data_IF_091300500945
#
_entry.id   IF_091300500945
#
_cell.length_a   1.000
_cell.length_b   1.000
_cell.length_c   1.000
_cell.angle_alpha   90.00
_cell.angle_beta   90.00
_cell.angle_gamma   90.00
#
_symmetry.space_group_name_H-M   'P 1'
#
loop_
_entity.id
_entity.type
_entity.pdbx_description
1 polymer ?
#
# COMPACT_ATOMS: atom_id res chain seq x y z
N UNK A 1 -27.81 -3.74 -2.27
CA UNK A 1 -26.19 -3.59 -1.69
C UNK A 1 -25.81 -5.29 -1.10
N UNK A 2 -24.46 -6.14 -1.48
CA UNK A 2 -24.24 -7.02 -1.10
C UNK A 2 -23.07 -7.08 -0.57
N UNK A 3 -23.17 -6.81 1.16
CA UNK A 3 -22.53 -7.20 2.07
C UNK A 3 -21.65 -8.90 2.05
N UNK A 4 -20.21 -8.40 1.54
CA UNK A 4 -19.59 -9.33 1.59
C UNK A 4 -18.81 -9.85 2.67
N UNK A 5 -18.77 -11.22 3.26
CA UNK A 5 -17.92 -11.23 4.59
C UNK A 5 -16.74 -11.27 4.22
N UNK A 6 -15.96 -10.71 5.09
CA UNK A 6 -14.15 -11.01 4.91
C UNK A 6 -13.10 -12.48 4.44
N UNK A 7 -14.26 -13.25 5.30
CA UNK A 7 -14.07 -15.19 5.76
C UNK A 7 -13.59 -15.46 3.86
N UNK A 8 -12.30 -15.96 3.91
CA UNK A 8 -11.10 -16.44 2.74
C UNK A 8 -10.27 -15.14 2.35
N UNK A 9 -10.22 -13.75 3.18
CA UNK A 9 -9.55 -12.99 2.57
C UNK A 9 -8.12 -13.49 2.88
N UNK A 10 -7.04 -13.65 1.64
CA UNK A 10 -5.66 -13.82 2.21
C UNK A 10 -5.03 -12.60 1.69
N UNK A 11 -3.83 -12.22 3.15
CA UNK A 11 -2.94 -11.16 2.95
C UNK A 11 -2.19 -12.03 2.65
N UNK A 12 -0.75 -11.30 2.07
CA UNK A 12 0.42 -11.83 1.26
C UNK A 12 1.48 -10.37 0.82
N UNK A 13 2.73 -10.95 2.12
CA UNK A 13 3.54 -9.86 1.75
C UNK A 13 4.59 -9.70 0.52
N UNK A 14 4.48 -8.73 -0.17
CA UNK A 14 5.61 -9.04 -1.39
C UNK A 14 7.03 -9.30 -0.56
N UNK A 15 7.88 -10.18 -0.81
CA UNK A 15 9.07 -10.42 -0.11
C UNK A 15 10.47 -10.75 -1.36
N UNK A 16 9.98 -10.27 -2.41
CA UNK A 16 11.31 -9.91 -3.70
C UNK A 16 10.62 -9.35 -4.91
N UNK A 17 11.75 -8.02 -5.19
CA UNK A 17 11.70 -6.96 -5.73
C UNK A 17 12.76 -6.68 -6.96
N UNK A 18 12.22 -6.91 -8.53
CA UNK A 18 12.96 -6.54 -9.66
C UNK A 18 13.90 -4.95 -9.37
N UNK A 19 14.62 -5.27 -9.82
CA UNK A 19 16.05 -3.99 -9.63
C UNK A 19 15.20 -2.37 -10.54
N UNK A 20 15.28 -1.59 -9.35
CA UNK A 20 14.54 -0.20 -9.24
C UNK A 20 14.79 0.53 -11.01
N UNK A 21 14.11 0.58 -11.30
CA UNK A 21 14.20 1.69 -12.79
C UNK A 21 13.24 3.13 -12.66
N UNK A 22 14.48 3.76 -13.34
CA UNK A 22 14.32 5.61 -13.02
C UNK A 22 12.81 5.61 -14.24
N UNK A 23 11.98 6.49 -13.34
CA UNK A 23 10.95 7.13 -14.50
C UNK A 23 11.31 8.27 -14.63
N UNK A 24 11.30 8.91 -15.84
CA UNK A 24 11.91 10.21 -16.04
C UNK A 24 10.52 10.91 -16.14
N UNK A 25 9.37 10.54 -16.51
CA UNK A 25 8.05 11.25 -16.46
C UNK A 25 6.75 10.82 -16.39
N UNK A 26 5.63 11.27 -15.96
CA UNK A 26 4.69 10.58 -15.94
C UNK A 26 3.60 11.52 -16.89
N UNK A 27 2.83 11.18 -17.69
CA UNK A 27 1.83 12.51 -18.72
C UNK A 27 0.75 12.48 -17.68
N UNK A 28 0.10 13.92 -17.83
CA UNK A 28 -1.06 14.56 -17.36
C UNK A 28 -2.09 13.89 -18.26
N UNK A 29 -2.85 13.00 -17.66
CA UNK A 29 -4.01 12.32 -18.64
C UNK A 29 -5.14 11.00 -17.96
N UNK A 30 -6.12 11.27 -18.31
CA UNK A 30 -6.73 10.18 -17.66
C UNK A 30 -6.58 8.78 -17.44
N UNK A 31 -5.41 8.32 -18.09
CA UNK A 31 -4.63 7.22 -17.90
C UNK A 31 -3.60 7.52 -17.64
N UNK A 32 -2.51 7.81 -16.89
CA UNK A 32 -1.67 8.15 -16.65
C UNK A 32 -0.04 7.13 -16.86
N UNK A 33 0.93 7.66 -18.26
CA UNK A 33 1.65 6.89 -18.71
C UNK A 33 2.69 7.36 -17.96
N UNK A 34 3.94 6.40 -17.62
CA UNK A 34 4.83 6.41 -16.88
C UNK A 34 5.83 6.27 -18.08
N UNK A 35 7.20 6.33 -18.39
CA UNK A 35 8.40 6.79 -19.23
C UNK A 35 9.29 6.53 -18.29
N UNK A 36 10.37 5.12 -18.66
CA UNK A 36 10.94 4.80 -17.67
C UNK A 36 11.95 3.82 -18.98
N UNK A 37 13.18 4.10 -19.30
CA UNK A 37 14.26 3.27 -20.45
C UNK A 37 13.84 1.81 -20.19
N UNK A 38 13.89 0.86 -20.87
CA UNK A 38 14.09 -0.71 -20.69
C UNK A 38 13.42 -1.27 -19.41
N UNK A 39 11.91 -0.70 -18.97
CA UNK A 39 11.80 -1.05 -18.09
C UNK A 39 11.46 -2.50 -17.77
N UNK A 40 11.29 -3.19 -18.35
CA UNK A 40 10.63 -5.07 -18.63
C UNK A 40 9.59 -5.56 -17.96
N UNK A 41 8.19 -4.30 -18.22
CA UNK A 41 7.22 -4.68 -17.43
C UNK A 41 6.01 -4.96 -18.50
N UNK A 42 5.64 -5.73 -17.70
CA UNK A 42 4.26 -6.37 -18.62
C UNK A 42 3.16 -6.44 -18.24
N UNK A 43 1.90 -6.09 -18.96
CA UNK A 43 0.77 -6.08 -18.18
C UNK A 43 0.19 -7.18 -17.04
N UNK A 44 -0.47 -6.68 -16.13
CA UNK A 44 -0.70 -7.07 -15.15
C UNK A 44 0.47 -6.93 -14.05
N UNK A 45 1.53 -6.74 -13.94
CA UNK A 45 2.75 -6.40 -13.15
C UNK A 45 2.76 -5.41 -12.19
N UNK A 46 3.08 -5.80 -10.72
CA UNK A 46 2.65 -5.16 -9.75
C UNK A 46 3.70 -4.31 -9.48
N UNK A 47 3.17 -2.64 -9.73
CA UNK A 47 4.75 -2.09 -9.29
C UNK A 47 4.05 -1.06 -8.12
N UNK A 48 5.99 -0.76 -7.34
CA UNK A 48 5.74 0.32 -6.35
C UNK A 48 6.67 1.38 -7.14
N UNK A 49 5.89 2.35 -6.84
CA UNK A 49 6.26 4.03 -7.45
C UNK A 49 7.17 4.46 -5.96
N UNK A 50 8.49 5.45 -5.97
CA UNK A 50 9.29 6.03 -5.55
C UNK A 50 9.58 7.54 -6.00
N UNK A 51 9.41 7.66 -4.85
CA UNK A 51 10.43 9.41 -5.08
C UNK A 51 9.67 10.29 -5.98
N UNK A 52 8.58 9.91 -6.08
CA UNK A 52 7.21 10.72 -7.04
C UNK A 52 6.39 11.58 -6.10
N UNK A 53 6.62 12.93 -6.46
CA UNK A 53 5.86 13.94 -5.04
C UNK A 53 4.53 13.79 -5.12
N UNK A 54 3.58 13.12 -5.94
CA UNK A 54 2.10 13.09 -5.63
C UNK A 54 1.72 11.25 -5.60
N UNK A 55 2.83 10.87 -6.36
CA UNK A 55 2.51 9.00 -6.28
C UNK A 55 3.26 8.10 -5.68
N UNK A 56 3.84 9.19 -4.69
CA UNK A 56 5.08 8.39 -3.94
C UNK A 56 4.77 7.36 -2.71
N UNK A 57 5.91 6.23 -3.05
CA UNK A 57 4.91 5.09 -2.71
C UNK A 57 3.65 4.60 -2.77
N UNK A 58 2.72 4.83 -3.19
CA UNK A 58 1.93 4.12 -4.45
C UNK A 58 2.64 2.62 -5.06
N UNK A 59 1.16 2.01 -5.32
CA UNK A 59 1.52 0.87 -5.74
C UNK A 59 0.41 0.68 -6.47
N UNK A 60 0.55 0.12 -7.98
CA UNK A 60 -0.09 0.14 -8.77
C UNK A 60 -0.09 -1.08 -9.78
N UNK A 61 -1.21 -1.30 -10.35
CA UNK A 61 -1.02 -2.62 -11.97
C UNK A 61 -0.78 -1.77 -13.28
N UNK A 62 -0.16 -2.67 -13.54
CA UNK A 62 0.83 -1.95 -14.98
C UNK A 62 -0.18 -2.37 -15.62
N UNK A 63 -1.28 -1.84 -16.97
CA UNK A 63 -2.31 -1.82 -17.73
C UNK A 63 -1.78 -1.93 -18.89
N UNK A 64 -2.77 -3.25 -19.29
CA UNK A 64 -2.79 -3.59 -20.55
C UNK A 64 -2.76 -2.34 -21.79
N UNK A 65 -1.42 -2.41 -22.62
CA UNK A 65 -1.31 -1.38 -23.56
C UNK A 65 -0.36 -1.80 -25.12
N UNK A 66 -0.51 -0.91 -26.03
CA UNK A 66 0.60 -1.30 -26.89
C UNK A 66 1.44 -0.86 -27.17
N UNK A 67 2.04 0.18 -25.81
CA UNK A 67 3.05 1.17 -25.71
C UNK A 67 4.55 0.52 -25.61
N UNK A 68 5.35 1.50 -26.70
CA UNK A 68 6.54 1.49 -26.44
C UNK A 68 7.60 0.31 -25.31
N UNK A 69 8.26 0.11 -25.63
CA UNK A 69 9.40 -0.88 -24.83
C UNK A 69 9.91 0.01 -23.55
N UNK A 70 9.48 1.65 -23.74
CA UNK A 70 9.97 2.65 -22.84
C UNK A 70 8.81 3.25 -22.20
N UNK A 71 7.59 3.09 -22.35
CA UNK A 71 6.57 3.65 -21.90
C UNK A 71 5.41 2.25 -21.24
N UNK A 72 5.13 2.76 -19.97
CA UNK A 72 3.90 1.59 -19.69
C UNK A 72 2.85 2.36 -18.44
N UNK A 73 1.49 2.26 -18.73
CA UNK A 73 0.53 2.56 -18.61
C UNK A 73 0.07 2.16 -16.64
N UNK A 74 -0.38 3.34 -16.22
CA UNK A 74 -0.70 3.44 -14.52
C UNK A 74 -2.00 3.04 -14.71
N UNK A 75 -2.16 1.98 -14.40
CA UNK A 75 -3.82 1.43 -14.37
C UNK A 75 -4.89 2.04 -13.32
N UNK A 76 -5.86 2.85 -13.83
CA UNK A 76 -6.59 3.40 -12.71
C UNK A 76 -6.14 4.88 -12.08
N UNK A 77 -5.21 5.40 -12.62
CA UNK A 77 -4.31 6.20 -12.37
C UNK A 77 -4.72 7.42 -13.27
N UNK A 78 -5.76 8.64 -13.18
CA UNK A 78 -6.18 9.90 -13.47
C UNK A 78 -5.22 11.07 -12.34
N UNK A 79 -4.35 11.50 -13.48
CA UNK A 79 -3.54 12.50 -13.28
C UNK A 79 -3.67 13.99 -14.83
N UNK A 80 -4.68 14.06 -14.86
CA UNK A 80 -5.32 15.09 -15.76
C UNK A 80 -5.35 16.64 -15.15
N UNK A 81 -5.62 16.53 -13.78
CA UNK A 81 -5.65 17.82 -12.99
C UNK A 81 -3.98 18.49 -12.80
N UNK A 82 -3.68 19.71 -14.03
CA UNK A 82 -2.24 20.08 -13.33
C UNK A 82 -2.06 20.55 -12.10
N UNK A 83 -3.43 20.85 -11.27
CA UNK A 83 -3.37 21.69 -10.30
C UNK A 83 -2.76 20.47 -9.08
N UNK A 84 -3.15 19.12 -9.58
CA UNK A 84 -3.01 18.25 -7.88
C UNK A 84 -1.83 17.86 -9.02
N UNK A 85 -1.07 17.41 -10.20
CA UNK A 85 -0.50 17.24 -10.68
C UNK A 85 0.28 18.07 -11.87
N UNK A 86 1.26 18.94 -11.16
CA UNK A 86 1.93 19.69 -11.44
C UNK A 86 2.64 19.11 -12.96
N UNK A 87 3.49 19.89 -14.08
CA UNK A 87 4.70 19.85 -14.72
C UNK A 87 5.38 19.65 -14.44
N UNK A 88 6.45 18.16 -14.21
CA UNK A 88 7.74 17.47 -14.16
C UNK A 88 7.32 16.51 -12.48
N UNK A 89 6.11 16.53 -12.02
CA UNK A 89 5.87 15.72 -10.70
C UNK A 89 6.05 13.84 -11.01
N UNK A 90 5.97 13.68 -12.43
CA UNK A 90 6.28 12.41 -12.10
C UNK A 90 7.48 11.70 -12.32
N UNK A 91 8.94 12.33 -11.98
CA UNK A 91 10.07 12.01 -11.71
C UNK A 91 10.54 11.09 -10.55
N UNK A 92 11.01 9.68 -10.69
CA UNK A 92 10.68 9.10 -9.71
C UNK A 92 11.79 7.67 -10.16
N UNK A 93 11.49 6.88 -9.35
CA UNK A 93 11.68 5.21 -9.26
C UNK A 93 10.33 4.25 -9.47
N UNK A 94 10.82 3.24 -9.87
CA UNK A 94 9.73 2.27 -10.34
C UNK A 94 10.58 0.61 -10.02
N UNK A 95 9.77 0.07 -8.96
CA UNK A 95 10.31 -1.15 -8.87
C UNK A 95 8.99 -2.19 -9.04
N UNK A 96 8.86 -3.43 -9.57
CA UNK A 96 8.23 -4.33 -9.64
C UNK A 96 8.56 -5.28 -8.35
N UNK A 97 7.37 -5.84 -7.98
CA UNK A 97 7.14 -7.04 -7.21
C UNK A 97 7.08 -8.54 -8.09
N UNK A 98 8.12 -9.11 -7.36
CA UNK A 98 7.98 -10.51 -8.02
C UNK A 98 7.95 -11.40 -7.26
N UNK A 99 7.55 -11.64 -6.18
CA UNK A 99 6.89 -12.86 -5.31
C UNK A 99 6.16 -12.15 -3.96
N UNK A 100 5.34 -12.98 -3.82
CA UNK A 100 4.40 -12.77 -2.71
C UNK A 100 4.51 -14.45 -1.55
N UNK A 101 4.59 -13.48 -0.65
CA UNK A 101 4.49 -15.06 0.58
C UNK A 101 3.22 -14.64 1.59
N UNK A 102 2.29 -15.58 1.41
CA UNK A 102 1.14 -15.84 1.76
C UNK A 102 1.31 -15.88 3.10
N UNK A 103 0.67 -15.09 3.87
CA UNK A 103 0.21 -14.79 5.64
C UNK A 103 -0.99 -15.77 5.77
N UNK A 104 -0.29 -16.98 6.64
CA UNK A 104 -1.75 -17.98 6.71
C UNK A 104 -1.94 -17.60 8.46
N UNK A 105 -2.87 -18.80 8.65
CA UNK A 105 -3.34 -18.48 9.85
C UNK A 105 -4.04 -17.16 10.94
N UNK A 106 -3.89 -16.08 9.72
CA UNK A 106 -4.41 -14.75 10.36
C UNK A 106 -6.13 -14.99 10.97
N UNK A 107 -6.23 -14.45 12.52
CA UNK A 107 -7.56 -15.08 13.23
C UNK A 107 -8.36 -13.91 13.13
N UNK A 108 -7.79 -12.46 13.46
CA UNK A 108 -8.18 -10.92 13.27
C UNK A 108 -7.42 -10.12 12.17
N UNK A 109 -8.36 -9.15 12.10
CA UNK A 109 -7.64 -7.70 11.78
C UNK A 109 -8.59 -6.42 11.60
N UNK A 110 -7.41 -5.73 12.59
CA UNK A 110 -7.71 -3.89 12.98
C UNK A 110 -7.20 -3.24 12.48
N UNK A 111 -8.03 -2.46 12.09
CA UNK A 111 -7.73 -1.28 11.28
C UNK A 111 -7.87 0.26 12.13
N UNK A 112 -7.06 1.02 12.43
CA UNK A 112 -6.87 2.04 13.25
C UNK A 112 -6.68 3.24 12.43
N UNK A 113 -6.56 4.82 12.71
CA UNK A 113 -6.20 5.77 11.99
C UNK A 113 -7.42 5.94 10.90
N UNK A 114 -6.63 7.00 9.72
CA UNK A 114 -6.87 7.69 8.78
C UNK A 114 -8.18 9.03 9.26
N UNK A 115 -8.39 9.13 10.71
CA UNK A 115 -9.36 9.97 11.11
C UNK A 115 -8.97 11.66 10.26
N UNK A 116 -9.59 12.57 10.00
CA UNK A 116 -9.35 13.86 9.87
C UNK A 116 -9.16 14.68 11.06
N UNK A 117 -7.91 15.64 11.06
CA UNK A 117 -8.01 16.26 12.39
C UNK A 117 -8.12 17.85 11.34
N UNK A 118 -8.86 18.32 12.97
CA UNK A 118 -9.46 20.06 12.31
C UNK A 118 -8.65 21.00 13.25
N UNK A 119 -8.50 22.24 13.08
CA UNK A 119 -7.57 23.32 13.33
C UNK A 119 -8.87 24.01 14.09
N UNK A 120 -9.04 24.12 15.31
CA UNK A 120 -10.32 25.08 15.79
C UNK A 120 -10.16 26.40 16.29
N UNK A 121 -10.73 27.37 16.30
CA UNK A 121 -9.90 28.71 16.89
C UNK A 121 -12.04 29.81 16.86
N UNK A 122 -11.48 30.75 17.43
CA UNK A 122 -12.79 31.33 17.96
C UNK A 122 -12.24 33.18 18.07
N UNK A 123 -13.05 33.87 17.41
CA UNK A 123 -12.37 35.13 17.33
C UNK A 123 -13.25 36.02 18.44
N UNK A 124 -12.30 36.71 19.39
CA UNK A 124 -13.13 37.23 20.32
C UNK A 124 -14.40 38.86 20.03
N UNK A 125 -14.03 38.75 18.80
CA UNK A 125 -15.45 39.51 18.30
C UNK A 125 -16.61 39.10 17.81
N UNK A 126 -16.71 37.85 17.84
CA UNK A 126 -17.80 37.10 17.49
C UNK A 126 -18.08 35.85 18.51
N UNK A 127 -17.38 35.60 19.14
CA UNK A 127 -17.68 34.22 20.27
C UNK A 127 -17.87 33.05 19.14
N UNK A 128 -18.19 32.84 17.93
CA UNK A 128 -18.48 31.91 16.90
C UNK A 128 -17.27 30.79 17.32
N UNK A 129 -17.36 29.62 17.45
CA UNK A 129 -16.22 28.57 16.94
C UNK A 129 -16.40 28.57 15.56
N UNK A 130 -15.45 28.34 14.87
CA UNK A 130 -14.97 28.08 13.55
C UNK A 130 -13.51 26.66 13.35
N UNK A 131 -13.76 25.77 12.38
CA UNK A 131 -12.65 25.25 12.27
C UNK A 131 -12.54 24.59 10.37
N UNK A 132 -11.27 24.42 10.64
CA UNK A 132 -10.27 24.15 9.57
C UNK A 132 -9.97 22.67 9.30
N UNK A 133 -9.94 21.57 8.01
CA UNK A 133 -9.47 20.46 8.35
C UNK A 133 -8.11 20.81 7.92
N UNK A 134 -7.27 19.85 8.83
CA UNK A 134 -5.54 19.95 8.58
C UNK A 134 -4.90 18.65 7.85
N UNK A 135 -4.77 17.64 8.91
CA UNK A 135 -4.48 16.35 7.94
C UNK A 135 -5.05 15.63 8.70
N UNK A 136 -4.86 14.50 7.96
CA UNK A 136 -5.31 12.83 8.33
C UNK A 136 -4.01 11.94 9.38
N UNK A 137 -5.01 11.23 10.11
CA UNK A 137 -3.87 10.55 11.05
C UNK A 137 -3.39 9.27 10.31
N UNK A 138 -2.13 9.25 10.18
CA UNK A 138 -1.96 8.18 9.46
C UNK A 138 -2.90 6.89 9.59
N UNK A 139 -2.99 5.69 8.69
CA UNK A 139 -3.59 4.53 9.03
C UNK A 139 -2.58 3.42 9.39
N UNK A 140 -2.94 2.46 10.04
CA UNK A 140 -2.31 1.52 10.52
C UNK A 140 -3.51 0.38 10.35
N UNK A 141 -2.85 -0.73 10.40
CA UNK A 141 -3.79 -2.39 10.42
C UNK A 141 -2.90 -2.78 11.17
N UNK A 142 -3.37 -4.10 12.15
CA UNK A 142 -2.98 -5.13 13.10
C UNK A 142 -3.71 -6.38 12.80
N UNK A 143 -2.60 -7.00 12.37
CA UNK A 143 -2.70 -8.79 11.96
C UNK A 143 -2.60 -9.60 13.42
N UNK A 144 -3.64 -10.10 13.97
CA UNK A 144 -3.26 -11.23 14.77
C UNK A 144 -3.73 -12.74 14.18
N UNK A 145 -1.87 -13.32 14.27
CA UNK A 145 -2.25 -14.48 13.99
C UNK A 145 -1.60 -15.41 14.66
N UNK A 146 -2.13 -16.95 14.50
CA UNK A 146 -1.57 -18.44 15.57
C UNK A 146 -0.03 -18.02 15.61
N UNK A 147 0.40 -18.42 16.03
CA UNK A 147 2.05 -18.25 16.56
C UNK A 147 2.67 -19.83 15.79
N UNK A 148 3.33 -19.40 14.63
CA UNK A 148 4.06 -20.91 14.01
C UNK A 148 5.24 -20.39 12.95
N UNK A 149 6.63 -20.73 14.41
CA UNK A 149 7.93 -20.19 13.44
C UNK A 149 8.29 -21.25 12.43
N UNK A 150 7.69 -22.27 11.66
CA UNK A 150 7.98 -23.23 10.89
C UNK A 150 7.47 -22.87 9.38
N UNK A 151 6.48 -21.65 9.65
CA UNK A 151 5.56 -20.92 8.39
C UNK A 151 6.75 -19.48 7.51
N UNK A 152 7.12 -20.12 6.19
CA UNK A 152 7.74 -18.88 5.39
C UNK A 152 7.35 -17.58 5.57
N UNK A 153 6.16 -17.02 5.83
CA UNK A 153 6.06 -15.93 6.33
C UNK A 153 6.55 -15.39 7.65
N UNK A 154 6.86 -16.27 8.52
CA UNK A 154 7.14 -16.02 10.17
C UNK A 154 8.60 -15.22 9.72
N UNK A 155 9.97 -15.94 9.25
CA UNK A 155 11.33 -15.30 8.91
C UNK A 155 11.07 -14.26 7.77
N UNK A 156 10.15 -13.70 7.08
CA UNK A 156 9.75 -12.79 5.81
C UNK A 156 9.63 -11.89 6.82
N UNK A 157 8.78 -11.84 7.65
CA UNK A 157 8.17 -10.66 8.17
C UNK A 157 9.38 -10.17 9.37
N UNK A 158 10.37 -11.17 9.83
CA UNK A 158 11.39 -10.40 10.76
C UNK A 158 12.29 -9.78 9.74
N UNK A 159 12.94 -10.64 8.72
CA UNK A 159 13.09 -9.91 7.89
C UNK A 159 13.21 -8.40 7.29
N UNK A 160 11.75 -8.27 7.04
CA UNK A 160 11.17 -7.35 6.79
C UNK A 160 10.67 -6.02 7.95
N UNK A 161 10.66 -6.32 9.11
CA UNK A 161 10.69 -5.58 10.19
C UNK A 161 12.31 -4.80 10.37
N UNK A 162 13.38 -5.49 10.44
CA UNK A 162 14.67 -5.64 10.18
C UNK A 162 15.39 -4.51 9.37
N UNK A 163 14.59 -4.84 8.28
CA UNK A 163 14.84 -3.99 7.33
C UNK A 163 14.21 -1.85 6.71
N UNK A 164 13.18 -2.00 7.46
CA UNK A 164 12.82 -0.86 8.20
C UNK A 164 12.21 0.04 6.73
N UNK A 165 12.13 -0.74 5.93
CA UNK A 165 11.84 -0.55 4.52
C UNK A 165 10.30 -0.57 4.24
N UNK A 166 9.96 -0.19 3.20
CA UNK A 166 8.40 0.23 2.31
C UNK A 166 8.46 -1.24 1.89
N UNK A 167 7.36 -2.33 2.16
CA UNK A 167 6.66 -3.19 1.30
C UNK A 167 5.95 -3.28 0.87
N UNK A 168 4.99 -4.10 -0.26
CA UNK A 168 3.41 -4.07 -0.77
C UNK A 168 2.75 -5.06 -0.18
N UNK A 169 1.75 -4.94 0.80
CA UNK A 169 0.90 -5.86 1.33
C UNK A 169 -0.17 -6.03 0.27
N UNK A 170 -0.21 -7.28 -0.26
CA UNK A 170 -1.63 -7.47 -0.82
C UNK A 170 -2.40 -8.25 0.00
N UNK A 171 -3.69 -7.87 -0.18
CA UNK A 171 -5.20 -8.45 0.29
C UNK A 171 -6.21 -8.45 -0.74
N UNK A 172 -5.99 -10.27 -0.80
CA UNK A 172 -7.01 -10.76 -2.14
C UNK A 172 -8.38 -11.41 -1.24
N UNK A 173 -9.50 -10.54 -1.77
CA UNK A 173 -10.94 -10.90 -1.39
C UNK A 173 -11.55 -11.94 -2.02
N UNK A 174 -12.54 -12.94 -1.21
CA UNK A 174 -13.53 -13.54 -1.41
C UNK A 174 -13.83 -13.31 -2.57
N UNK A 175 -14.32 -12.36 -3.18
CA UNK A 175 -15.04 -11.39 -4.69
C UNK A 175 -13.92 -11.59 -5.64
N UNK A 176 -12.75 -12.05 -5.77
CA UNK A 176 -11.88 -11.84 -6.24
C UNK A 176 -10.81 -10.60 -6.44
N UNK A 177 -11.62 -9.25 -6.18
CA UNK A 177 -10.96 -8.16 -6.36
C UNK A 177 -9.48 -8.40 -4.94
N UNK A 178 -8.95 -7.54 -5.52
CA UNK A 178 -7.36 -7.21 -4.50
C UNK A 178 -7.27 -6.09 -4.37
N UNK A 179 -6.91 -5.90 -2.97
CA UNK A 179 -6.18 -4.69 -2.67
C UNK A 179 -4.36 -4.54 -2.02
N UNK A 180 -4.07 -3.83 -2.58
CA UNK A 180 -2.37 -3.30 -2.42
C UNK A 180 -2.35 -2.61 -1.81
N UNK A 181 -1.68 -2.28 -0.66
CA UNK A 181 -1.19 -1.42 0.71
C UNK A 181 0.55 -1.26 0.37
N UNK A 182 1.12 -0.18 0.16
CA UNK A 182 2.50 0.11 1.07
C UNK A 182 2.34 0.12 2.40
N UNK A 183 3.21 -0.53 2.79
CA UNK A 183 3.42 -0.43 4.26
C UNK A 183 4.50 -0.33 4.61
N UNK A 184 4.56 0.01 6.54
CA UNK A 184 5.82 -0.17 7.02
C UNK A 184 5.67 -1.45 7.75
N UNK A 185 6.43 -2.56 8.05
CA UNK A 185 6.09 -3.42 8.78
C UNK A 185 6.80 -3.64 10.53
N UNK A 186 6.48 -3.52 11.12
CA UNK A 186 6.18 -4.18 12.35
C UNK A 186 5.40 -5.24 13.25
N UNK A 187 6.97 -6.21 13.24
CA UNK A 187 6.85 -7.94 13.85
C UNK A 187 7.67 -8.31 14.66
N UNK A 188 7.83 -8.14 16.38
CA UNK A 188 8.41 -8.59 16.99
C UNK A 188 8.82 -10.34 16.84
N UNK A 189 7.61 -11.37 16.48
CA UNK A 189 8.26 -12.80 16.72
C UNK A 189 8.44 -13.55 17.35
N UNK A 190 7.49 -13.02 18.39
CA UNK A 190 7.49 -13.58 19.89
C UNK A 190 6.02 -13.97 20.31
N UNK A 191 5.93 -14.45 20.88
CA UNK A 191 4.72 -15.53 20.90
C UNK A 191 3.59 -14.68 22.21
N UNK A 192 2.59 -15.08 22.11
CA UNK A 192 1.71 -14.17 22.88
C UNK A 192 1.35 -15.97 24.10
N UNK A 193 1.17 -15.64 25.48
CA UNK A 193 1.26 -16.89 26.43
C UNK A 193 -0.37 -16.47 27.12
N UNK A 194 -1.27 -17.13 26.68
CA UNK A 194 -2.59 -17.63 27.60
C UNK A 194 -3.00 -18.36 27.95
N UNK A 195 -3.60 -18.99 28.78
CA UNK A 195 -4.06 -20.05 29.03
C UNK A 195 -5.05 -20.43 28.95
N UNK A 196 -5.21 -21.66 28.43
CA UNK A 196 -6.49 -22.10 27.43
C UNK A 196 -6.50 -21.77 26.22
N UNK A 197 -5.66 -20.84 25.76
CA UNK A 197 -5.66 -20.03 23.76
C UNK A 197 -4.20 -20.76 22.91
N UNK A 198 -4.40 -20.63 21.97
CA UNK A 198 -3.23 -21.06 21.33
C UNK A 198 -2.58 -19.67 21.32
N UNK A 199 -1.09 -20.20 21.21
CA UNK A 199 -0.01 -18.96 21.23
C UNK A 199 -0.04 -18.20 19.97
N UNK A 200 -0.33 -16.87 20.19
CA UNK A 200 -0.90 -15.87 19.04
C UNK A 200 0.67 -14.63 18.93
N UNK A 201 0.82 -14.37 17.58
CA UNK A 201 1.76 -13.10 17.26
C UNK A 201 1.00 -12.19 16.35
N UNK A 202 1.43 -10.83 16.80
CA UNK A 202 0.91 -9.35 16.07
C UNK A 202 1.46 -8.96 14.98
N UNK A 203 1.00 -8.90 13.72
CA UNK A 203 2.00 -8.14 12.94
C UNK A 203 0.92 -6.53 13.02
N UNK A 204 2.37 -5.59 13.16
CA UNK A 204 1.74 -4.22 12.92
C UNK A 204 2.09 -3.83 11.71
N UNK A 205 1.26 -3.11 10.98
CA UNK A 205 1.47 -2.31 9.86
C UNK A 205 1.17 -1.00 9.86
N UNK A 206 2.28 -0.01 9.06
CA UNK A 206 1.73 1.20 9.15
C UNK A 206 2.24 1.56 7.23
N UNK A 207 0.80 2.28 7.00
CA UNK A 207 0.06 2.59 5.75
C UNK A 207 1.77 3.38 5.50
N UNK A 208 2.54 3.44 4.43
CA UNK A 208 3.27 4.59 4.08
C UNK A 208 2.12 5.34 2.69
N UNK A 209 1.44 4.96 2.07
CA UNK A 209 0.70 5.90 1.55
C UNK A 209 0.09 5.74 1.89
N UNK A 210 -1.12 7.35 1.79
CA UNK A 210 -2.36 6.86 2.12
C UNK A 210 -3.47 6.23 1.55
N UNK A 211 -3.10 6.10 0.12
CA UNK A 211 -4.16 5.74 -0.74
C UNK A 211 -3.62 4.30 -1.27
N UNK A 212 -4.09 3.41 -0.79
CA UNK A 212 -4.57 1.60 -1.39
C UNK A 212 -5.04 1.77 -2.69
N UNK A 213 -4.84 0.88 -3.30
CA UNK A 213 -5.39 0.61 -4.72
C UNK A 213 -5.94 -0.54 -4.73
N UNK A 214 -6.83 -0.66 -5.58
CA UNK A 214 -7.98 -1.91 -5.82
C UNK A 214 -8.21 -2.30 -7.17
N UNK A 215 -8.16 -3.50 -7.72
CA UNK A 215 -8.34 -4.05 -8.45
C UNK A 215 -9.42 -5.27 -8.54
N UNK A 216 -10.25 -5.34 -9.66
CA UNK A 216 -11.16 -6.25 -9.41
C UNK A 216 -10.93 -7.13 -10.15
#
# INVERSE_FOLDING_TARGET
MSSSFPNGTVFSLATSYAATKTVTAISNATTAVASSVSHGYSAGDIVILGNSSRLDQRVIRVAANAAPTDLFNLEGIDTSSTTLYPSGFGVGTASKVTSFTAISQVTDVQSAGGEQQFYQWVYLEDGRQRQRPTFKNARSMTLVMDYDPDLAWHDDLIAADLAGTVYVLKASLPSGAVIYYSVYVGFDGEPSFTINENQKTVLSVSLACPTSTRYA
#
